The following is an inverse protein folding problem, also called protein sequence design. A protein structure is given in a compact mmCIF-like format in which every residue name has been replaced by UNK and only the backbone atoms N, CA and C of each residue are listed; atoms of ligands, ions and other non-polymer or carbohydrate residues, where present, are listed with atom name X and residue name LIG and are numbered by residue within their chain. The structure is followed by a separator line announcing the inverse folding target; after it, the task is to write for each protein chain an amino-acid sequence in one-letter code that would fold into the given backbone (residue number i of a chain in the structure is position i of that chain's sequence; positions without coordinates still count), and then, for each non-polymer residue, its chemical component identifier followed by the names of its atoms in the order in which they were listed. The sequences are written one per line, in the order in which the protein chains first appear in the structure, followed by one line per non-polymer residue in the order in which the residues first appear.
data_IF_311098266480
#
_entry.id   IF_311098266480
#
_cell.length_a   1.000
_cell.length_b   1.000
_cell.length_c   1.000
_cell.angle_alpha   90.00
_cell.angle_beta   90.00
_cell.angle_gamma   90.00
#
_symmetry.space_group_name_H-M   'P 1'
#
loop_
_entity.id
_entity.type
_entity.pdbx_description
1 polymer ?
#
# COMPACT_ATOMS: atom_id res chain seq x y z
N UNK A 1 -22.30 6.27 -17.16
CA UNK A 1 -21.85 5.16 -17.17
C UNK A 1 -23.48 4.90 -16.04
N UNK A 2 -23.53 3.60 -15.95
CA UNK A 2 -25.15 3.33 -14.71
C UNK A 2 -24.12 3.30 -13.65
N UNK A 3 -24.91 3.69 -12.37
CA UNK A 3 -24.75 3.53 -11.31
C UNK A 3 -24.21 2.37 -10.95
N UNK A 4 -23.79 1.50 -10.55
CA UNK A 4 -23.75 0.00 -10.55
C UNK A 4 -23.53 -0.04 -8.93
N UNK A 5 -24.80 0.27 -8.28
CA UNK A 5 -25.06 0.04 -6.75
C UNK A 5 -24.65 -1.31 -6.37
N UNK A 6 -24.19 -2.01 -7.37
CA UNK A 6 -24.23 -3.74 -6.92
C UNK A 6 -23.23 -3.65 -6.06
N UNK A 7 -22.56 -4.81 -5.25
CA UNK A 7 -21.15 -4.97 -4.72
C UNK A 7 -20.92 -6.06 -5.74
N UNK A 8 -19.47 -6.17 -5.76
CA UNK A 8 -18.22 -6.94 -7.56
C UNK A 8 -17.52 -7.53 -6.64
N UNK A 9 -17.06 -8.62 -7.04
CA UNK A 9 -15.83 -9.30 -7.01
C UNK A 9 -14.76 -8.78 -6.83
N UNK A 10 -13.06 -9.04 -6.49
CA UNK A 10 -12.55 -8.45 -6.92
C UNK A 10 -11.57 -8.85 -7.83
N UNK A 11 -12.31 -10.02 -9.04
CA UNK A 11 -11.90 -10.47 -10.03
C UNK A 11 -12.76 -10.06 -10.87
N UNK A 12 -14.47 -9.25 -11.03
CA UNK A 12 -14.76 -8.55 -11.47
C UNK A 12 -14.57 -6.78 -12.10
N UNK A 13 -13.88 -6.46 -10.88
CA UNK A 13 -12.86 -5.35 -10.52
C UNK A 13 -11.99 -5.03 -11.87
N UNK A 14 -10.90 -6.29 -11.86
CA UNK A 14 -9.68 -6.06 -12.44
C UNK A 14 -9.96 -6.40 -13.66
N UNK A 15 -11.28 -7.12 -14.30
CA UNK A 15 -11.72 -7.02 -15.62
C UNK A 15 -11.71 -5.75 -16.15
N UNK A 16 -12.12 -4.97 -15.09
CA UNK A 16 -12.70 -3.23 -15.53
C UNK A 16 -11.13 -2.68 -15.39
N UNK A 17 -10.57 -2.53 -14.53
CA UNK A 17 -9.55 -1.31 -13.40
C UNK A 17 -8.44 -2.28 -13.57
N UNK A 18 -7.03 -1.39 -13.65
CA UNK A 18 -6.08 -1.65 -12.87
C UNK A 18 -5.76 -0.83 -11.04
N UNK A 19 -6.14 -1.75 -10.13
CA UNK A 19 -5.94 -1.25 -8.94
C UNK A 19 -4.42 -1.24 -8.67
N UNK A 20 -3.86 0.18 -8.03
CA UNK A 20 -2.49 0.98 -8.34
C UNK A 20 -2.52 0.75 -6.20
N UNK A 21 -2.02 0.46 -5.24
CA UNK A 21 -2.16 0.98 -4.08
C UNK A 21 -1.17 2.35 -4.23
N UNK A 22 -2.08 3.56 -3.80
CA UNK A 22 -0.81 4.37 -3.85
C UNK A 22 0.16 4.68 -2.75
N UNK A 23 0.81 5.89 -2.66
CA UNK A 23 2.26 6.38 -1.73
C UNK A 23 2.26 6.47 -0.54
N UNK A 24 0.51 7.05 -0.46
CA UNK A 24 0.09 7.90 0.89
C UNK A 24 -0.20 6.60 1.33
N UNK A 25 -0.52 5.34 0.72
CA UNK A 25 -0.91 4.40 1.77
C UNK A 25 -0.54 3.44 2.69
N UNK A 26 -0.49 3.37 3.58
CA UNK A 26 0.45 2.50 4.38
C UNK A 26 0.60 1.23 4.24
N UNK A 27 2.11 0.31 4.47
CA UNK A 27 2.42 -0.80 4.27
C UNK A 27 1.00 -2.12 4.88
N UNK A 28 1.45 -2.68 3.77
CA UNK A 28 0.34 -4.64 4.18
C UNK A 28 0.45 -4.86 5.39
N UNK A 29 -0.93 -4.13 6.34
CA UNK A 29 -0.60 -4.40 7.72
C UNK A 29 -0.85 -5.60 7.92
N UNK A 30 -2.12 -6.52 7.67
CA UNK A 30 -3.06 -7.62 8.12
C UNK A 30 -1.60 -8.53 8.06
N UNK A 31 -0.40 -8.98 7.18
CA UNK A 31 0.29 -9.77 7.18
C UNK A 31 1.68 -9.52 7.88
N UNK A 32 1.45 -8.52 8.89
CA UNK A 32 2.92 -8.26 10.11
C UNK A 32 2.66 -9.25 11.27
N UNK A 33 3.76 -9.35 11.89
CA UNK A 33 3.88 -10.05 12.80
C UNK A 33 3.31 -8.72 13.84
N UNK A 34 2.54 -9.88 14.83
CA UNK A 34 1.53 -9.22 15.89
C UNK A 34 0.71 -8.94 15.02
N UNK A 35 -0.29 -9.42 14.03
CA UNK A 35 -1.57 -9.61 13.73
C UNK A 35 -2.01 -10.80 13.13
N UNK A 36 -1.48 -11.59 13.93
CA UNK A 36 -1.92 -13.17 13.20
C UNK A 36 -3.18 -13.59 13.68
N UNK A 37 -4.05 -12.89 14.86
CA UNK A 37 -5.37 -13.45 15.30
C UNK A 37 -6.33 -12.23 14.48
N UNK A 38 -5.85 -11.09 13.64
CA UNK A 38 -6.73 -10.44 13.11
C UNK A 38 -6.63 -11.02 11.63
N UNK A 39 -5.43 -11.24 11.44
CA UNK A 39 -5.24 -12.17 9.91
C UNK A 39 -6.25 -13.36 9.73
N UNK A 40 -6.32 -14.48 10.86
CA UNK A 40 -6.79 -15.43 11.03
C UNK A 40 -7.79 -15.05 10.96
N UNK A 41 -8.80 -14.36 11.54
CA UNK A 41 -10.19 -14.01 11.48
C UNK A 41 -10.65 -13.64 10.51
N UNK A 42 -10.08 -12.77 9.42
CA UNK A 42 -10.23 -12.45 8.48
C UNK A 42 -10.32 -13.17 7.33
N UNK A 43 -9.64 -14.46 6.93
CA UNK A 43 -9.30 -15.28 6.27
C UNK A 43 -10.08 -16.52 6.30
N UNK A 44 -10.31 -16.81 7.86
CA UNK A 44 -11.26 -17.44 8.47
C UNK A 44 -13.03 -17.52 7.28
N UNK A 45 -13.10 -15.79 7.63
CA UNK A 45 -14.34 -15.15 6.91
C UNK A 45 -14.31 -15.50 5.94
N UNK A 46 -13.20 -15.40 4.90
CA UNK A 46 -13.12 -15.56 3.21
C UNK A 46 -13.60 -17.13 3.07
N UNK A 47 -12.69 -17.80 3.59
CA UNK A 47 -12.38 -19.28 3.36
C UNK A 47 -13.65 -19.89 3.82
N UNK A 48 -14.75 -19.54 4.82
CA UNK A 48 -15.92 -20.08 5.39
C UNK A 48 -16.74 -19.59 3.99
N UNK A 49 -16.77 -18.34 3.61
CA UNK A 49 -17.97 -17.91 2.53
C UNK A 49 -17.15 -18.38 1.10
N UNK A 50 -16.27 -19.21 0.74
CA UNK A 50 -16.50 -19.61 -0.58
C UNK A 50 -16.58 -20.75 -0.05
N UNK A 51 -16.09 -21.64 0.72
CA UNK A 51 -16.01 -23.55 1.19
C UNK A 51 -17.69 -23.61 1.19
N UNK A 52 -18.17 -23.02 2.13
CA UNK A 52 -19.98 -23.01 2.34
C UNK A 52 -21.04 -22.31 1.12
N UNK A 53 -19.99 -21.51 0.39
CA UNK A 53 -20.84 -20.91 -0.72
C UNK A 53 -21.56 -20.16 -0.22
N UNK A 54 -21.54 -19.31 1.13
CA UNK A 54 -22.22 -18.18 1.66
C UNK A 54 -21.75 -16.76 1.38
N UNK A 55 -22.69 -15.94 0.73
CA UNK A 55 -22.63 -14.62 0.47
C UNK A 55 -22.35 -13.41 1.63
N UNK A 56 -20.96 -12.95 1.47
CA UNK A 56 -20.72 -12.01 2.52
C UNK A 56 -20.01 -10.85 1.06
N UNK A 57 -20.61 -9.93 2.32
CA UNK A 57 -20.19 -8.27 1.34
C UNK A 57 -19.00 -8.09 2.55
N UNK A 58 -18.12 -7.48 1.73
CA UNK A 58 -17.06 -6.49 2.93
C UNK A 58 -17.57 -5.28 2.54
N UNK A 59 -16.83 -4.21 3.21
CA UNK A 59 -17.34 -2.71 3.79
C UNK A 59 -16.97 -2.16 2.18
N UNK A 60 -17.00 -0.87 1.65
CA UNK A 60 -16.96 0.07 0.68
C UNK A 60 -15.26 -0.24 0.64
N UNK A 61 -15.11 0.03 -0.41
CA UNK A 61 -14.17 0.55 -0.95
C UNK A 61 -13.79 1.15 -2.15
N UNK A 62 -13.54 2.32 -1.25
CA UNK A 62 -13.27 3.66 -2.10
C UNK A 62 -11.81 4.14 -3.35
N UNK A 63 -11.93 4.42 -4.11
CA UNK A 63 -11.14 4.52 -5.74
C UNK A 63 -11.00 6.25 -6.03
N UNK A 64 -9.85 6.88 -6.09
CA UNK A 64 -9.91 8.07 -7.03
C UNK A 64 -9.34 7.09 -8.23
N UNK A 65 -10.00 7.62 -9.54
CA UNK A 65 -9.49 7.11 -11.27
C UNK A 65 -8.20 8.60 -11.01
N UNK A 66 -7.17 7.86 -11.99
CA UNK A 66 -6.33 8.67 -12.65
C UNK A 66 -6.59 9.57 -13.43
N UNK A 67 -5.86 10.75 -13.31
CA UNK A 67 -5.93 12.32 -13.69
C UNK A 67 -6.43 11.93 -15.40
N UNK A 68 -5.66 10.77 -16.05
CA UNK A 68 -5.81 10.54 -17.65
C UNK A 68 -6.14 9.28 -18.23
N UNK A 69 -6.87 8.65 -16.96
CA UNK A 69 -7.08 7.10 -17.11
C UNK A 69 -8.27 6.39 -16.09
N UNK A 70 -9.29 6.68 -16.41
CA UNK A 70 -10.74 6.11 -15.74
C UNK A 70 -10.23 4.98 -15.28
N UNK A 71 -9.81 3.88 -15.98
CA UNK A 71 -9.65 2.46 -15.91
C UNK A 71 -8.43 2.41 -14.87
N UNK A 72 -7.46 3.24 -14.60
CA UNK A 72 -6.58 3.08 -13.28
C UNK A 72 -7.11 3.42 -12.13
N UNK A 73 -7.20 2.74 -11.07
CA UNK A 73 -8.03 3.13 -9.73
C UNK A 73 -6.88 3.28 -8.70
N UNK A 74 -6.82 4.43 -7.75
CA UNK A 74 -5.84 4.22 -6.32
C UNK A 74 -7.13 4.73 -5.52
N UNK A 75 -7.27 3.17 -4.81
CA UNK A 75 -7.90 3.11 -3.86
C UNK A 75 -7.69 4.35 -2.55
N UNK A 76 -8.60 5.10 -1.45
CA UNK A 76 -8.48 5.59 -0.64
C UNK A 76 -8.55 4.89 0.48
N UNK A 77 -9.30 3.99 0.76
CA UNK A 77 -10.01 3.30 1.84
C UNK A 77 -10.08 1.43 1.05
N UNK A 78 -9.81 0.60 2.01
CA UNK A 78 -10.18 -0.98 1.53
C UNK A 78 -8.61 -1.55 0.97
N UNK A 79 -7.89 -1.06 1.59
CA UNK A 79 -6.40 -1.47 0.86
C UNK A 79 -6.17 -2.85 1.07
N UNK A 80 -6.07 -2.97 2.72
CA UNK A 80 -5.59 -3.93 3.29
C UNK A 80 -6.31 -5.35 2.72
N UNK A 81 -8.29 -5.27 2.52
CA UNK A 81 -8.60 -5.90 2.39
C UNK A 81 -8.27 -6.47 0.60
N UNK A 82 -8.28 -5.57 0.13
CA UNK A 82 -7.99 -5.68 -1.80
C UNK A 82 -6.55 -6.42 -1.78
N UNK A 83 -5.59 -6.06 -0.91
CA UNK A 83 -4.15 -6.96 -1.11
C UNK A 83 -4.57 -8.44 -0.28
N UNK A 84 -5.11 -8.24 0.65
CA UNK A 84 -5.71 -10.21 1.38
C UNK A 84 -6.59 -10.54 0.43
N UNK A 85 -7.37 -10.10 -0.54
CA UNK A 85 -8.07 -10.27 -1.42
C UNK A 85 -7.69 -11.05 -3.00
N UNK A 86 -6.99 -10.31 -3.44
CA UNK A 86 -5.73 -10.56 -4.08
C UNK A 86 -4.92 -11.75 -3.87
N UNK A 87 -3.97 -11.79 -2.63
CA UNK A 87 -3.21 -12.87 -2.37
C UNK A 87 -4.58 -14.15 -2.57
N UNK A 88 -5.71 -13.90 -2.16
CA UNK A 88 -6.28 -14.83 -2.02
C UNK A 88 -6.52 -15.69 -3.21
N UNK A 89 -6.70 -14.82 -4.50
CA UNK A 89 -7.27 -15.16 -5.65
C UNK A 89 -6.13 -15.65 -6.16
N UNK A 90 -4.71 -14.99 -5.83
CA UNK A 90 -3.45 -15.76 -6.76
C UNK A 90 -3.14 -17.01 -5.99
N UNK A 91 -3.49 -17.10 -4.43
CA UNK A 91 -3.14 -18.59 -3.98
C UNK A 91 -3.81 -19.47 -4.52
N UNK A 92 -4.99 -19.50 -4.85
CA UNK A 92 -5.52 -20.13 -5.36
C UNK A 92 -5.74 -20.62 -6.86
N UNK A 93 -5.46 -19.79 -7.45
CA UNK A 93 -4.57 -20.02 -8.92
C UNK A 93 -3.71 -20.63 -8.98
N UNK A 94 -2.40 -20.01 -8.14
CA UNK A 94 -1.37 -21.62 -7.90
C UNK A 94 -1.87 -22.73 -7.77
N UNK A 95 -2.41 -23.45 -6.65
CA UNK A 95 -3.26 -24.18 -6.43
C UNK A 95 -3.94 -25.24 -7.37
N UNK A 96 -4.62 -23.83 -8.39
CA UNK A 96 -5.58 -24.77 -8.96
C UNK A 96 -4.73 -24.95 -10.43
N UNK A 97 -3.52 -24.53 -10.38
CA UNK A 97 -2.18 -24.82 -11.73
C UNK A 97 -2.84 -23.30 -12.80
N UNK A 98 -3.57 -22.48 -12.27
CA UNK A 98 -4.14 -21.47 -13.02
C UNK A 98 -2.97 -20.24 -13.94
N UNK A 99 -1.86 -20.27 -13.12
CA UNK A 99 -0.93 -19.01 -13.50
C UNK A 99 -0.05 -19.69 -14.57
N UNK A 100 -0.47 -20.81 -15.26
CA UNK A 100 -0.01 -20.81 -16.47
C UNK A 100 -0.62 -20.20 -17.90
N UNK A 101 -2.11 -19.60 -17.47
CA UNK A 101 -2.44 -19.22 -18.40
C UNK A 101 -2.19 -17.74 -18.53
N UNK A 102 -2.23 -16.90 -19.65
CA UNK A 102 -1.86 -15.68 -19.63
C UNK A 102 -3.22 -14.70 -19.35
N UNK A 103 -4.25 -15.14 -19.41
CA UNK A 103 -5.35 -14.26 -18.91
C UNK A 103 -5.77 -14.40 -17.84
N UNK A 104 -5.01 -15.37 -16.87
CA UNK A 104 -5.14 -15.01 -15.30
C UNK A 104 -4.40 -14.22 -14.98
N UNK A 105 -3.04 -14.68 -15.45
CA UNK A 105 -1.55 -13.38 -14.86
C UNK A 105 -1.77 -12.24 -15.53
N UNK A 106 -2.67 -11.74 -16.32
CA UNK A 106 -2.79 -10.47 -16.75
C UNK A 106 -3.85 -9.53 -16.02
N UNK A 107 -4.69 -11.11 -15.80
CA UNK A 107 -5.72 -10.39 -14.68
C UNK A 107 -5.07 -10.02 -13.52
N UNK A 108 -4.52 -10.66 -13.00
CA UNK A 108 -4.11 -10.50 -11.39
C UNK A 108 -2.84 -9.54 -11.42
N UNK A 109 -1.97 -9.28 -12.79
CA UNK A 109 -1.36 -7.84 -12.69
C UNK A 109 -1.62 -6.63 -12.70
N UNK A 110 -3.10 -6.72 -12.79
CA UNK A 110 -3.76 -5.21 -12.62
C UNK A 110 -4.12 -4.63 -11.08
N UNK A 111 -3.40 -5.31 -10.23
CA UNK A 111 -3.30 -5.53 -8.94
C UNK A 111 -1.41 -4.97 -8.55
N UNK A 112 -1.47 -3.70 -7.66
CA UNK A 112 -0.06 -3.38 -8.01
C UNK A 112 0.53 -1.97 -6.77
N UNK A 113 1.38 -2.04 -6.75
CA UNK A 113 2.25 -1.17 -5.96
C UNK A 113 2.22 0.33 -6.54
N UNK A 114 2.48 1.71 -5.77
CA UNK A 114 3.20 2.80 -6.53
C UNK A 114 4.12 2.81 -6.19
N UNK A 115 4.00 2.50 -4.83
CA UNK A 115 5.35 3.07 -4.27
C UNK A 115 6.13 1.95 -3.84
N UNK A 116 7.42 1.19 -3.93
CA UNK A 116 8.65 0.78 -3.58
C UNK A 116 8.71 -0.17 -4.75
N UNK A 117 9.20 0.28 -5.79
CA UNK A 117 9.75 -0.91 -6.59
C UNK A 117 10.09 -2.42 -6.61
N UNK A 118 10.14 -2.81 -5.51
CA UNK A 118 10.09 -4.13 -4.69
C UNK A 118 8.61 -4.41 -4.77
N UNK A 119 7.90 -3.86 -4.08
CA UNK A 119 6.31 -4.13 -3.54
C UNK A 119 5.63 -4.43 -5.56
N UNK A 120 5.81 -3.77 -6.29
CA UNK A 120 5.46 -3.35 -7.31
C UNK A 120 6.38 -4.45 -8.25
N UNK A 121 7.30 -4.59 -8.47
CA UNK A 121 8.16 -5.89 -9.15
C UNK A 121 7.80 -7.22 -8.39
N UNK A 122 7.52 -7.07 -7.27
CA UNK A 122 6.83 -8.44 -6.84
C UNK A 122 5.72 -8.72 -6.77
N UNK A 123 4.26 -8.32 -7.21
CA UNK A 123 3.44 -8.36 -7.80
C UNK A 123 3.21 -8.56 -8.91
N UNK A 124 4.29 -7.95 -9.48
CA UNK A 124 4.04 -8.70 -11.35
C UNK A 124 4.79 -10.10 -11.13
N UNK A 125 6.01 -10.35 -10.98
CA UNK A 125 6.55 -11.08 -11.03
C UNK A 125 6.00 -12.44 -10.43
N UNK A 126 5.50 -12.26 -9.46
CA UNK A 126 4.57 -13.84 -8.77
C UNK A 126 3.31 -14.33 -9.68
N UNK A 127 2.98 -13.23 -10.58
CA UNK A 127 2.06 -13.46 -11.91
C UNK A 127 2.54 -14.40 -12.68
N UNK A 128 4.19 -14.55 -12.61
CA UNK A 128 4.70 -15.04 -14.07
C UNK A 128 4.63 -16.46 -13.39
N UNK A 129 5.65 -17.31 -14.40
CA UNK A 129 5.36 -19.15 -13.60
C UNK A 129 6.35 -18.90 -13.09
N UNK A 130 6.65 -19.49 -12.05
CA UNK A 130 7.14 -19.82 -11.05
C UNK A 130 8.08 -21.50 -11.23
N UNK A 131 9.57 -20.93 -11.39
CA UNK A 131 10.22 -22.40 -11.46
C UNK A 131 10.47 -22.91 -9.82
N UNK A 132 10.55 -24.53 -9.96
CA UNK A 132 10.44 -25.73 -8.89
C UNK A 132 8.97 -25.98 -8.54
N UNK A 133 9.89 -26.93 -7.88
CA UNK A 133 8.23 -28.15 -7.31
C UNK A 133 8.35 -27.99 -6.03
N UNK A 134 8.00 -26.85 -5.23
CA UNK A 134 8.06 -26.42 -3.44
C UNK A 134 6.43 -27.01 -3.64
N UNK A 135 6.09 -27.34 -2.60
CA UNK A 135 4.40 -27.38 -1.97
C UNK A 135 4.07 -26.18 -2.07
N UNK A 136 5.16 -25.39 -0.62
CA UNK A 136 4.81 -23.73 0.19
C UNK A 136 5.17 -22.86 -0.81
N UNK A 137 3.79 -22.54 -1.14
CA UNK A 137 3.68 -21.20 -2.40
C UNK A 137 5.00 -19.80 -1.83
N UNK A 138 5.31 -20.01 -0.52
CA UNK A 138 5.98 -18.80 0.18
C UNK A 138 7.03 -19.19 -0.30
N UNK A 139 7.83 -20.56 -0.13
CA UNK A 139 9.14 -21.29 -0.38
C UNK A 139 9.21 -20.87 -1.56
N UNK A 140 8.41 -21.71 -2.26
CA UNK A 140 8.46 -21.81 -3.90
C UNK A 140 8.88 -20.14 -3.99
N UNK A 141 8.08 -19.23 -3.99
CA UNK A 141 8.34 -17.72 -4.54
C UNK A 141 10.10 -17.19 -3.26
N UNK A 142 10.43 -17.66 -2.58
CA UNK A 142 11.56 -17.28 -2.26
C UNK A 142 12.93 -17.91 -2.76
N UNK A 143 12.76 -19.08 -3.32
CA UNK A 143 13.47 -20.07 -4.13
C UNK A 143 14.24 -19.54 -5.56
N UNK A 144 12.64 -18.52 -5.67
CA UNK A 144 12.69 -18.56 -7.38
C UNK A 144 14.42 -16.89 -7.92
N UNK A 145 15.09 -17.12 -8.85
CA UNK A 145 16.59 -16.80 -9.09
C UNK A 145 15.93 -14.98 -8.91
N UNK A 146 15.04 -14.86 -9.40
CA UNK A 146 14.99 -13.04 -9.29
C UNK A 146 14.52 -13.00 -7.81
N UNK A 147 14.39 -13.60 -6.80
CA UNK A 147 13.96 -12.98 -5.44
C UNK A 147 15.01 -12.67 -4.69
N UNK A 148 15.40 -11.74 -4.81
CA UNK A 148 17.02 -10.60 -4.44
C UNK A 148 16.38 -10.09 -3.05
N UNK A 149 17.68 -10.19 -2.16
CA UNK A 149 18.17 -9.17 -0.89
C UNK A 149 16.40 -7.57 -0.99
N UNK A 150 16.46 -7.03 -1.82
CA UNK A 150 15.26 -6.16 -2.04
C UNK A 150 14.09 -6.70 -1.52
N UNK A 151 13.36 -7.79 -2.23
CA UNK A 151 12.65 -8.41 -1.90
C UNK A 151 11.99 -8.50 -0.57
N UNK A 152 13.37 -9.50 0.62
CA UNK A 152 13.62 -10.20 1.41
C UNK A 152 13.82 -8.78 2.27
N UNK A 153 13.60 -7.20 2.01
CA UNK A 153 13.92 -6.46 2.82
C UNK A 153 12.58 -5.41 3.38
N UNK A 154 11.69 -5.85 1.84
CA UNK A 154 10.74 -5.15 1.56
C UNK A 154 9.25 -5.41 3.18
N UNK A 155 8.91 -4.94 3.56
CA UNK A 155 7.81 -4.79 4.81
C UNK A 155 7.03 -5.65 4.34
N UNK A 156 6.36 -5.16 3.10
CA UNK A 156 4.80 -5.22 1.97
C UNK A 156 5.16 -6.51 1.59
N UNK A 157 5.90 -6.71 1.24
CA UNK A 157 6.69 -8.26 0.17
C UNK A 157 6.59 -9.37 1.59
N UNK A 158 7.10 -9.00 2.62
CA UNK A 158 7.56 -10.17 3.94
C UNK A 158 5.79 -9.93 4.15
N UNK A 159 5.03 -9.23 4.42
CA UNK A 159 3.78 -9.10 5.24
C UNK A 159 2.70 -10.16 3.90
N UNK A 160 2.69 -10.09 2.80
CA UNK A 160 2.13 -10.59 1.44
C UNK A 160 3.04 -11.81 1.68
N UNK A 161 4.33 -12.63 1.92
CA UNK A 161 4.71 -14.09 2.21
C UNK A 161 4.21 -14.89 2.92
N UNK A 162 4.19 -14.30 4.12
CA UNK A 162 3.51 -14.58 5.56
C UNK A 162 2.06 -14.48 5.75
N UNK A 163 1.33 -13.77 4.73
CA UNK A 163 -0.11 -14.03 4.55
C UNK A 163 -0.48 -15.20 3.82
N UNK A 164 1.01 -15.63 2.59
CA UNK A 164 0.74 -16.90 2.06
C UNK A 164 0.99 -17.88 2.81
N UNK A 165 2.16 -17.96 3.53
CA UNK A 165 2.14 -19.05 4.46
C UNK A 165 2.79 -18.31 5.87
N UNK A 166 1.83 -19.52 6.83
CA UNK A 166 2.37 -18.85 8.51
C UNK A 166 2.74 -20.13 9.28
N UNK A 167 3.49 -21.05 8.94
CA UNK A 167 3.46 -22.13 9.94
C UNK A 167 4.11 -22.15 11.09
N UNK A 168 4.32 -20.96 11.55
CA UNK A 168 4.23 -20.61 13.31
C UNK A 168 3.33 -20.63 13.73
N UNK A 169 2.23 -19.74 13.38
CA UNK A 169 0.74 -18.99 13.80
C UNK A 169 -0.09 -19.91 13.05
N UNK A 170 0.04 -20.61 11.86
CA UNK A 170 -1.22 -21.42 11.63
C UNK A 170 -2.05 -20.24 10.93
N UNK A 171 -2.07 -19.05 10.26
CA UNK A 171 -2.67 -17.93 9.90
C UNK A 171 -2.73 -17.73 8.52
N UNK A 172 -1.40 -17.91 7.72
CA UNK A 172 -1.57 -18.09 6.23
C UNK A 172 -2.17 -19.08 5.39
N UNK A 173 -2.85 -18.25 4.47
CA UNK A 173 -3.76 -19.29 3.28
C UNK A 173 -3.22 -20.45 3.16
N UNK A 174 -2.22 -21.15 2.80
CA UNK A 174 -1.66 -22.70 2.92
C UNK A 174 -1.89 -23.15 4.42
N UNK A 175 -1.70 -22.83 5.57
CA UNK A 175 -2.43 -23.33 6.80
C UNK A 175 -3.53 -23.59 6.60
N UNK A 176 -4.40 -22.32 6.48
CA UNK A 176 -5.81 -22.30 6.79
C UNK A 176 -6.73 -23.30 5.66
N UNK A 177 -6.51 -23.18 4.50
CA UNK A 177 -7.04 -23.39 3.08
C UNK A 177 -6.47 -25.41 3.59
N UNK A 178 -5.03 -25.97 3.68
CA UNK A 178 -4.41 -27.10 4.24
C UNK A 178 -4.54 -27.60 2.87
N UNK A 179 -4.81 -28.79 2.97
CA UNK A 179 -4.77 -30.24 1.71
C UNK A 179 -5.71 -30.61 0.98
N UNK A 180 -6.60 -29.12 0.64
CA UNK A 180 -8.01 -29.22 0.27
C UNK A 180 -7.22 -30.01 -1.51
N UNK A 181 -7.98 -30.57 -2.08
CA UNK A 181 -8.15 -30.96 -3.97
C UNK A 181 -8.98 -30.28 -4.57
N UNK A 182 -9.82 -29.72 -4.20
CA UNK A 182 -10.95 -28.89 -5.05
C UNK A 182 -10.91 -27.25 -4.91
N UNK A 183 -9.56 -26.98 -4.84
CA UNK A 183 -8.90 -25.74 -5.65
C UNK A 183 -9.38 -25.24 -7.01
N UNK A 184 -9.55 -26.42 -8.22
CA UNK A 184 -10.36 -25.70 -9.19
C UNK A 184 -11.54 -25.60 -8.87
N UNK A 185 -12.17 -26.03 -8.40
CA UNK A 185 -13.92 -25.57 -8.25
C UNK A 185 -13.63 -24.65 -7.33
N UNK A 186 -12.97 -24.21 -6.14
CA UNK A 186 -12.94 -22.95 -5.98
C UNK A 186 -12.64 -21.75 -6.57
N UNK A 187 -11.56 -21.98 -7.99
CA UNK A 187 -11.28 -20.53 -8.80
C UNK A 187 -12.15 -20.94 -9.19
N UNK A 188 -13.10 -21.88 -9.95
CA UNK A 188 -13.92 -21.12 -10.59
C UNK A 188 -15.70 -20.48 -10.15
N UNK A 189 -15.69 -20.63 -8.55
CA UNK A 189 -16.29 -19.97 -7.84
C UNK A 189 -15.77 -18.69 -7.25
N UNK A 190 -14.80 -18.42 -7.88
CA UNK A 190 -14.38 -17.09 -7.45
C UNK A 190 -14.08 -16.18 -8.80
N UNK A 191 -13.82 -16.86 -9.43
CA UNK A 191 -14.26 -15.86 -11.05
C UNK A 191 -15.52 -16.00 -11.60
N UNK A 192 -16.71 -16.58 -11.29
CA UNK A 192 -17.72 -16.15 -11.59
C UNK A 192 -18.68 -15.13 -10.91
N UNK A 193 -19.99 -15.05 -11.65
CA UNK A 193 -20.52 -13.42 -11.69
C UNK A 193 -21.06 -13.84 -9.88
N UNK A 194 -20.99 -15.00 -9.52
CA UNK A 194 -22.22 -15.04 -8.26
C UNK A 194 -21.36 -15.42 -7.03
N UNK A 195 -20.29 -15.02 -7.37
CA UNK A 195 -18.56 -14.96 -6.44
C UNK A 195 -19.21 -14.81 -5.15
N UNK A 196 -19.05 -15.69 -3.58
CA UNK A 196 -19.80 -15.17 -2.67
C UNK A 196 -19.21 -14.06 -1.72
N UNK A 197 -18.15 -13.43 -2.51
CA UNK A 197 -17.27 -12.36 -1.63
C UNK A 197 -17.05 -10.98 -2.56
N UNK A 198 -17.98 -10.14 -1.84
CA UNK A 198 -18.34 -9.58 -3.20
C UNK A 198 -17.96 -7.92 -1.87
N UNK A 199 -17.75 -6.92 -2.60
CA UNK A 199 -17.80 -5.30 -1.94
C UNK A 199 -18.45 -4.09 -2.47
N UNK A 200 -18.71 -3.14 -1.86
CA UNK A 200 -19.01 -1.84 -3.21
C UNK A 200 -18.02 -1.73 -3.39
N UNK A 201 -18.03 -0.98 -4.27
CA UNK A 201 -16.94 -0.07 -5.16
C UNK A 201 -17.54 1.10 -5.50
N UNK A 202 -16.75 2.19 -4.95
CA UNK A 202 -17.16 3.79 -4.92
C UNK A 202 -15.98 4.58 -5.85
N UNK A 203 -15.97 5.31 -6.82
CA UNK A 203 -15.41 5.81 -7.46
C UNK A 203 -15.91 7.50 -6.92
N UNK A 204 -14.59 8.12 -6.33
CA UNK A 204 -14.68 9.67 -5.94
C UNK A 204 -15.41 10.53 -6.61
N UNK A 205 -14.90 10.46 -8.27
CA UNK A 205 -15.21 11.15 -9.30
C UNK A 205 -16.98 10.49 -9.72
N UNK A 206 -17.63 9.97 -9.09
CA UNK A 206 -19.06 9.92 -9.85
C UNK A 206 -19.43 10.02 -8.54
N UNK A 207 -19.63 10.39 -7.19
CA UNK A 207 -20.17 10.87 -5.90
C UNK A 207 -19.93 12.58 -5.88
N UNK A 208 -19.43 13.07 -6.75
CA UNK A 208 -18.63 14.73 -6.34
C UNK A 208 -17.89 15.41 -5.46
N UNK A 209 -17.26 13.99 -5.06
CA UNK A 209 -17.05 14.20 -3.63
C UNK A 209 -15.21 15.54 -4.17
N UNK A 210 -15.28 16.53 -4.01
CA UNK A 210 -14.07 17.54 -4.73
C UNK A 210 -13.16 17.50 -3.86
N UNK A 211 -13.00 17.11 -2.79
CA UNK A 211 -11.74 16.60 -1.97
C UNK A 211 -11.32 15.35 -1.66
N UNK A 212 -10.53 14.74 -2.69
CA UNK A 212 -10.23 13.46 -2.36
C UNK A 212 -9.36 13.42 -1.05
N UNK A 213 -8.41 14.32 -0.65
CA UNK A 213 -7.45 14.33 0.04
C UNK A 213 -8.74 14.39 1.57
N UNK A 214 -9.12 15.86 1.83
CA UNK A 214 -10.36 15.44 2.88
C UNK A 214 -11.39 14.11 3.23
N UNK A 215 -11.36 13.67 2.05
CA UNK A 215 -11.69 12.28 2.05
C UNK A 215 -10.89 11.62 3.02
N UNK A 216 -10.06 11.19 2.44
CA UNK A 216 -8.76 10.52 2.75
C UNK A 216 -8.03 10.98 3.59
N UNK A 217 -8.37 11.61 4.62
CA UNK A 217 -8.26 12.28 5.85
C UNK A 217 -9.20 11.97 6.69
N UNK A 218 -10.74 12.07 6.69
CA UNK A 218 -11.65 11.63 7.56
C UNK A 218 -11.94 9.88 7.24
N UNK A 219 -11.84 9.34 6.41
CA UNK A 219 -12.08 7.99 6.32
C UNK A 219 -10.58 7.17 7.05
N UNK A 220 -9.21 7.77 7.11
CA UNK A 220 -7.97 6.97 7.93
C UNK A 220 -8.28 7.85 9.59
N UNK A 221 -9.25 8.54 9.64
CA UNK A 221 -9.41 9.10 11.49
C UNK A 221 -9.99 8.37 11.69
N UNK A 222 -10.44 7.21 11.39
CA UNK A 222 -11.79 6.08 11.69
C UNK A 222 -10.38 4.82 12.23
N UNK A 223 -9.08 4.63 11.33
CA UNK A 223 -7.93 3.75 11.94
C UNK A 223 -6.83 3.85 12.64
N UNK A 224 -5.95 3.78 12.76
CA UNK A 224 -4.35 4.13 13.56
C UNK A 224 -4.06 5.58 12.62
N UNK A 225 -4.30 6.40 13.59
CA UNK A 225 -3.91 8.06 12.83
C UNK A 225 -2.62 7.97 12.21
N UNK A 226 -2.06 8.72 11.26
CA UNK A 226 -0.92 8.55 10.55
C UNK A 226 0.08 8.92 11.34
N UNK A 227 1.35 8.22 10.95
CA UNK A 227 2.59 8.83 11.75
C UNK A 227 2.74 10.18 11.34
N UNK A 228 3.79 11.07 12.09
CA UNK A 228 3.96 12.37 11.73
C UNK A 228 4.66 12.01 10.66
N UNK A 229 5.65 11.69 10.06
CA UNK A 229 6.21 11.59 8.68
C UNK A 229 5.07 11.83 7.70
N UNK A 230 4.11 10.16 7.74
CA UNK A 230 2.85 10.06 6.73
C UNK A 230 2.50 11.53 6.83
N UNK A 231 2.25 12.15 7.66
CA UNK A 231 1.42 13.64 7.83
C UNK A 231 2.40 14.66 7.35
N UNK A 232 3.45 14.83 7.32
CA UNK A 232 4.72 15.53 6.92
C UNK A 232 4.76 15.36 5.40
N UNK A 233 4.91 13.98 4.67
CA UNK A 233 4.91 13.81 3.72
C UNK A 233 3.70 14.00 2.54
N UNK A 234 2.10 14.11 3.45
CA UNK A 234 0.95 14.78 2.45
C UNK A 234 0.87 15.76 2.29
N UNK A 235 1.26 17.01 3.66
CA UNK A 235 1.48 18.12 3.55
C UNK A 235 2.62 18.39 2.54
N UNK A 236 4.28 18.12 2.35
CA UNK A 236 4.70 18.47 1.20
C UNK A 236 4.82 18.33 0.10
N UNK A 237 3.89 17.53 -0.02
CA UNK A 237 3.50 16.99 -1.68
C UNK A 237 2.08 17.86 -2.01
N UNK A 238 1.04 18.68 -1.12
CA UNK A 238 0.13 19.07 -1.06
C UNK A 238 0.48 20.89 -1.00
N UNK A 239 1.99 21.12 -1.10
CA UNK A 239 2.18 22.62 -1.01
C UNK A 239 2.11 23.24 -3.07
N UNK A 240 1.28 24.35 -3.29
CA UNK A 240 1.28 24.80 -4.16
C UNK A 240 2.31 26.47 -4.24
N UNK A 241 2.34 26.49 -5.36
CA UNK A 241 3.00 27.77 -5.18
C UNK A 241 1.81 29.12 -5.17
N UNK A 242 2.04 30.41 -5.36
CA UNK A 242 1.62 31.85 -5.88
C UNK A 242 0.32 31.83 -6.29
N UNK A 243 0.86 31.31 -7.54
CA UNK A 243 -0.48 30.71 -8.77
C UNK A 243 -1.10 29.64 -8.21
N UNK A 244 -1.59 28.95 -7.15
CA UNK A 244 -2.08 27.78 -7.11
C UNK A 244 -1.44 26.47 -7.87
N UNK A 245 -0.75 26.60 -8.25
CA UNK A 245 0.19 25.09 -9.10
C UNK A 245 0.53 24.41 -7.74
N UNK A 246 0.58 23.28 -8.46
CA UNK A 246 1.40 22.24 -7.34
C UNK A 246 2.89 22.28 -7.56
N UNK A 247 3.81 22.06 -7.02
CA UNK A 247 4.89 22.23 -6.37
C UNK A 247 5.28 20.85 -7.07
N UNK A 248 5.15 20.28 -6.46
CA UNK A 248 5.54 19.14 -6.39
C UNK A 248 4.54 17.68 -7.30
N UNK A 249 4.57 18.03 -8.71
CA UNK A 249 3.29 17.60 -9.48
C UNK A 249 3.84 15.49 -9.73
N UNK A 250 3.08 14.69 -9.76
CA UNK A 250 2.98 13.30 -9.65
C UNK A 250 3.95 13.03 -11.42
N UNK A 251 4.63 12.22 -10.72
CA UNK A 251 6.11 11.94 -11.79
C UNK A 251 6.81 12.81 -12.25
N UNK A 252 7.35 14.37 -11.00
CA UNK A 252 8.53 14.85 -10.84
C UNK A 252 9.99 13.85 -10.49
N UNK A 253 10.81 14.78 -10.90
CA UNK A 253 12.31 14.38 -10.27
C UNK A 253 12.22 13.81 -8.92
N UNK A 254 12.05 14.84 -8.23
CA UNK A 254 11.83 15.46 -6.82
C UNK A 254 10.95 13.85 -5.95
N UNK A 255 9.50 13.70 -6.47
CA UNK A 255 8.63 12.61 -5.83
C UNK A 255 9.52 11.19 -6.10
N UNK A 256 9.94 10.81 -7.42
CA UNK A 256 10.73 10.15 -7.74
C UNK A 256 11.79 9.50 -7.08
N UNK A 257 12.77 10.76 -6.55
CA UNK A 257 13.84 10.39 -5.82
C UNK A 257 13.54 10.45 -4.10
N UNK A 258 12.93 11.14 -3.81
CA UNK A 258 11.93 11.28 -2.45
C UNK A 258 11.75 9.88 -2.37
N UNK A 259 10.75 8.79 -2.85
CA UNK A 259 10.07 7.60 -2.84
C UNK A 259 11.18 6.73 -3.32
N UNK A 260 11.73 6.66 -4.31
CA UNK A 260 12.90 5.66 -4.61
C UNK A 260 14.39 5.70 -4.13
N UNK A 261 15.29 6.84 -4.44
CA UNK A 261 16.22 7.29 -4.24
C UNK A 261 16.58 6.89 -2.91
N UNK A 262 16.32 8.73 -2.20
CA UNK A 262 15.99 9.02 -1.08
C UNK A 262 15.80 7.53 0.13
N UNK A 263 14.59 7.00 -0.57
CA UNK A 263 14.35 5.93 0.54
C UNK A 263 14.81 4.76 0.28
N UNK A 264 15.81 4.52 -0.49
CA UNK A 264 16.50 3.38 -0.47
C UNK A 264 17.80 3.78 0.19
N UNK A 265 18.63 5.18 0.01
CA UNK A 265 19.31 5.43 0.74
C UNK A 265 19.30 5.60 2.44
N UNK A 266 18.05 6.32 2.59
CA UNK A 266 18.15 5.87 3.84
C UNK A 266 17.41 4.40 4.80
N UNK A 267 16.96 3.25 3.74
CA UNK A 267 17.42 1.97 3.76
C UNK A 267 18.53 1.59 4.62
N UNK A 268 19.48 1.71 3.30
CA UNK A 268 20.85 1.59 3.57
C UNK A 268 21.53 2.17 5.10
N UNK A 269 21.35 3.40 5.30
CA UNK A 269 21.55 4.08 6.45
C UNK A 269 21.11 3.87 7.44
N UNK A 270 19.64 3.10 8.11
CA UNK A 270 19.44 2.98 9.19
C UNK A 270 20.19 1.73 10.17
N UNK A 271 20.02 2.24 11.23
CA UNK A 271 20.24 1.19 12.53
C UNK A 271 19.83 0.03 12.72
N UNK A 272 20.36 -1.05 12.15
CA UNK A 272 20.24 -2.79 11.93
C UNK A 272 18.90 -2.94 13.00
N UNK A 273 18.90 -2.59 14.21
CA UNK A 273 17.92 -2.95 14.79
C UNK A 273 16.44 -2.24 14.81
N UNK A 274 16.52 -1.44 13.93
CA UNK A 274 14.95 -0.38 13.45
C UNK A 274 14.85 -0.37 12.33
N UNK A 275 13.55 -1.41 12.16
CA UNK A 275 12.83 -1.68 10.60
C UNK A 275 12.23 -0.40 10.17
N UNK A 276 12.18 0.66 10.43
CA UNK A 276 11.25 1.67 9.97
C UNK A 276 12.35 2.79 9.83
N UNK A 277 12.30 3.42 8.23
CA UNK A 277 13.16 4.48 7.14
C UNK A 277 12.17 5.65 7.99
N UNK A 278 10.97 5.64 7.88
CA UNK A 278 10.01 6.52 8.08
C UNK A 278 11.07 7.90 9.45
N UNK A 279 11.37 7.85 9.73
CA UNK A 279 11.70 8.48 11.52
C UNK A 279 13.51 9.05 10.67
N UNK A 280 14.17 8.33 10.14
CA UNK A 280 15.46 8.93 9.97
C UNK A 280 14.95 10.33 8.87
N UNK A 281 14.06 9.45 7.76
CA UNK A 281 13.95 10.34 6.68
C UNK A 281 13.36 11.44 7.54
N UNK A 282 12.28 11.64 7.96
CA UNK A 282 11.82 12.63 8.99
C UNK A 282 12.70 13.37 9.57
N UNK A 283 14.08 13.14 10.37
CA UNK A 283 14.58 13.98 11.08
C UNK A 283 15.70 14.33 9.95
N UNK A 284 16.08 14.06 8.78
CA UNK A 284 16.80 14.13 7.96
C UNK A 284 16.29 15.40 7.40
N UNK A 285 14.84 15.49 7.09
CA UNK A 285 14.25 16.84 6.57
C UNK A 285 13.84 18.19 7.44
N UNK A 286 13.49 17.55 8.53
CA UNK A 286 13.83 18.51 9.58
C UNK A 286 15.35 19.39 10.04
N UNK A 287 16.52 18.37 9.60
CA UNK A 287 17.58 18.82 9.72
C UNK A 287 17.72 19.98 9.02
N UNK A 288 17.53 19.49 7.30
CA UNK A 288 17.96 20.69 6.30
C UNK A 288 16.78 21.76 6.25
N UNK A 289 15.52 21.89 6.71
CA UNK A 289 14.86 22.84 7.03
C UNK A 289 15.28 23.51 8.38
N UNK A 290 15.97 23.30 9.41
CA UNK A 290 16.87 23.92 10.25
C UNK A 290 17.79 24.63 9.74
N UNK A 291 18.56 23.95 8.80
CA UNK A 291 19.95 24.37 8.35
C UNK A 291 19.53 25.69 7.22
N UNK A 292 18.69 25.49 6.55
CA UNK A 292 17.81 26.20 5.32
C UNK A 292 17.65 28.02 6.24
N UNK A 293 16.60 27.66 7.82
CA UNK A 293 15.65 28.73 8.36
C UNK A 293 17.93 29.56 8.92
N UNK A 294 18.83 29.20 9.15
CA UNK A 294 20.08 29.18 10.06
C UNK A 294 20.91 29.86 9.03
N UNK A 295 20.85 29.44 7.88
CA UNK A 295 21.20 30.16 6.99
C UNK A 295 20.86 31.60 6.24
N UNK A 296 19.65 31.53 6.35
CA UNK A 296 18.63 32.61 5.61
C UNK A 296 18.51 33.42 6.62
N UNK A 297 18.76 33.62 7.82
CA UNK A 297 19.22 34.69 8.69
C UNK A 297 17.36 34.85 9.28
N UNK A 298 16.08 34.50 8.57
CA UNK A 298 15.48 34.73 8.82
C UNK A 298 14.46 34.17 9.98
N UNK A 299 15.46 34.27 11.50
CA UNK A 299 14.86 33.48 12.75
C UNK A 299 13.95 34.40 13.12
N UNK A 300 12.50 34.46 12.57
CA UNK A 300 11.28 35.15 13.45
C UNK A 300 11.27 34.46 14.86
N UNK A 301 10.43 34.96 15.74
CA UNK A 301 9.94 34.65 16.95
C UNK A 301 9.19 33.11 17.19
N UNK A 302 9.05 32.84 15.91
CA UNK A 302 8.08 31.04 15.83
C UNK A 302 9.34 30.45 15.52
N UNK A 303 10.41 30.59 14.91
CA UNK A 303 11.52 30.08 14.41
C UNK A 303 12.37 29.46 15.62
N UNK A 304 11.83 29.86 17.00
CA UNK A 304 12.80 30.26 18.08
C UNK A 304 12.12 28.42 19.00
N UNK A 305 10.98 28.54 18.70
CA UNK A 305 10.68 27.36 19.24
C UNK A 305 10.50 26.14 18.60
N UNK A 306 10.83 26.24 16.90
CA UNK A 306 11.48 25.30 16.24
C UNK A 306 12.86 25.07 16.50
N UNK A 307 13.69 25.70 16.54
CA UNK A 307 15.05 25.57 16.92
C UNK A 307 15.28 25.13 18.46
N UNK A 308 14.39 25.41 19.32
CA UNK A 308 14.51 25.03 20.62
C UNK A 308 14.52 23.98 20.75
N UNK A 309 12.99 23.15 19.73
CA UNK A 309 12.27 21.72 19.55
C UNK A 309 13.28 20.32 18.91
N UNK A 310 14.03 21.27 17.99
CA UNK A 310 15.10 20.08 17.27
C UNK A 310 16.13 20.44 17.84
N UNK A 311 17.01 21.10 18.34
CA UNK A 311 18.30 20.89 19.43
C UNK A 311 17.88 20.65 20.88
N UNK A 312 17.05 20.33 20.94
CA UNK A 312 16.94 19.66 22.64
C UNK A 312 16.40 18.02 22.22
N UNK A 313 17.25 17.23 23.13
CA UNK A 313 18.00 15.91 22.48
C UNK A 313 16.94 14.60 22.58
N UNK A 314 15.56 15.17 23.55
CA UNK A 314 14.64 13.65 23.72
C UNK A 314 14.01 13.31 23.37
N UNK A 315 12.67 13.84 22.59
CA UNK A 315 11.52 13.40 22.03
C UNK A 315 11.35 13.90 20.72
N UNK A 316 11.27 13.40 19.48
CA UNK A 316 10.84 13.95 18.07
C UNK A 316 9.85 13.62 18.01
N UNK A 317 9.09 12.82 18.49
CA UNK A 317 7.94 12.23 18.32
C UNK A 317 6.45 13.50 18.33
N UNK A 318 6.60 14.48 18.71
CA UNK A 318 5.81 16.04 18.70
C UNK A 318 5.98 17.22 18.07
N UNK A 319 7.32 16.68 17.26
CA UNK A 319 7.09 18.19 16.27
C UNK A 319 5.64 18.31 15.81
N UNK A 320 4.50 19.24 16.14
CA UNK A 320 3.39 19.64 15.14
C UNK A 320 4.15 20.23 14.23
N UNK A 321 3.51 19.84 13.06
CA UNK A 321 4.09 20.67 11.63
C UNK A 321 3.66 22.12 11.83
N UNK A 322 5.03 22.62 11.98
CA UNK A 322 4.56 24.01 11.95
C UNK A 322 3.86 24.66 10.89
N UNK A 323 3.00 25.45 10.71
CA UNK A 323 2.40 26.01 9.41
C UNK A 323 3.50 26.78 8.67
N UNK A 324 4.14 26.02 7.31
CA UNK A 324 4.84 26.77 6.64
C UNK A 324 4.35 27.62 6.56
N UNK A 325 5.30 28.88 6.79
CA UNK A 325 5.14 30.32 5.67
C UNK A 325 5.17 30.11 4.18
N UNK A 326 4.91 30.28 3.57
CA UNK A 326 5.04 30.47 2.26
C UNK A 326 6.20 31.39 1.73
N UNK A 327 6.68 32.24 2.28
CA UNK A 327 7.16 33.22 2.16
C UNK A 327 8.62 32.58 1.86
N UNK A 328 9.19 31.70 2.75
CA UNK A 328 10.15 31.03 2.50
C UNK A 328 10.77 30.09 1.11
N UNK A 329 11.24 31.19 0.40
CA UNK A 329 11.67 30.41 -0.67
C UNK A 329 12.46 28.98 -0.90
N UNK A 330 12.35 27.69 -0.13
CA UNK A 330 12.85 26.42 0.11
C UNK A 330 13.40 26.02 -0.98
N UNK A 331 12.92 25.97 -2.50
CA UNK A 331 12.58 25.33 -3.28
C UNK A 331 13.52 25.78 -4.59
N UNK A 332 14.01 26.97 -4.95
CA UNK A 332 14.47 27.71 -6.27
C UNK A 332 15.87 27.35 -6.02
N UNK A 333 16.46 25.78 -5.92
CA UNK A 333 17.66 25.60 -5.57
C UNK A 333 17.72 23.91 -5.75
N UNK A 334 16.90 23.38 -6.17
CA UNK A 334 16.97 21.72 -6.36
C UNK A 334 16.26 21.77 -7.70
#
# INVERSE_FOLDING_TARGET
MPQNNRPVSIWEMFKEYTCVIPIIQRDYAQGRQGKELLRKRFFRQLIEAIVSKKNITLDFVYGTPAEHNDKVIYPLDGQQRLTSLWLLYWYVAFRAGKLKYSEVCDTLKKFTYQTRTSSRDFCSRVCQELIGKNNSAAKLITEQPWFSRRFKMDPTVRAMLRSLSDEEHGSGFEQMLGNRTDFAEIWECLIAPDCPIKFYFRSTKEENIANSDDLYIKMNARGKKLTDFENFKSELFSFKDDEGKELFREGSNFIKNFENEWTNLFWTLRHKEKKIVDHIQFEFFNRMILAHILVNGDVKSADKELYEHISGHENFSSIKVYHYNPQIQMFDGF
#
